data_IF_790714642578
#
_entry.id   IF_790714642578
#
_cell.length_a   1.000
_cell.length_b   1.000
_cell.length_c   1.000
_cell.angle_alpha   90.00
_cell.angle_beta   90.00
_cell.angle_gamma   90.00
#
_symmetry.space_group_name_H-M   'P 1'
#
loop_
_entity.id
_entity.type
_entity.pdbx_description
1 polymer ?
#
# COMPACT_ATOMS: atom_id res chain seq x y z
N UNK A 1 -24.30 13.80 -5.85
CA UNK A 1 -23.89 15.25 -5.12
C UNK A 1 -22.58 15.41 -4.46
N UNK A 2 -21.05 15.98 -4.37
CA UNK A 2 -20.40 16.01 -3.72
C UNK A 2 -20.73 17.08 -2.07
N UNK A 3 -21.02 16.76 -0.91
CA UNK A 3 -21.36 17.96 0.00
C UNK A 3 -20.52 19.55 -0.28
N UNK A 4 -21.21 20.06 0.23
CA UNK A 4 -20.52 21.41 0.55
C UNK A 4 -20.42 22.04 1.87
N UNK A 5 -19.31 22.72 2.24
CA UNK A 5 -18.74 23.19 3.59
C UNK A 5 -17.87 24.39 3.32
N UNK A 6 -18.41 24.88 4.31
CA UNK A 6 -17.60 26.36 4.59
C UNK A 6 -16.69 26.58 5.35
N UNK A 7 -15.54 25.85 5.37
CA UNK A 7 -14.40 25.31 6.08
C UNK A 7 -14.05 26.98 6.68
N UNK A 8 -13.68 26.60 8.12
CA UNK A 8 -12.72 28.13 8.36
C UNK A 8 -11.12 27.63 8.85
N UNK A 9 -10.68 26.67 8.71
CA UNK A 9 -9.37 26.16 8.93
C UNK A 9 -8.88 25.36 7.93
N UNK A 10 -7.42 24.77 7.91
CA UNK A 10 -7.12 23.36 8.03
C UNK A 10 -7.66 22.33 9.08
N UNK A 11 -7.92 22.61 9.98
CA UNK A 11 -7.89 22.08 11.29
C UNK A 11 -9.33 21.86 11.84
N UNK A 12 -10.13 22.74 10.98
CA UNK A 12 -11.74 22.79 11.70
C UNK A 12 -12.29 21.48 11.82
N UNK A 13 -12.60 21.16 13.04
CA UNK A 13 -13.85 20.11 13.57
C UNK A 13 -14.62 20.24 13.50
N UNK A 14 -15.59 21.83 13.14
CA UNK A 14 -16.96 22.00 13.40
C UNK A 14 -18.02 21.16 11.89
N UNK A 15 -17.30 20.67 10.85
CA UNK A 15 -18.00 19.95 9.77
C UNK A 15 -18.01 18.12 10.08
N UNK A 16 -17.07 17.92 11.26
CA UNK A 16 -16.97 16.44 11.28
C UNK A 16 -18.19 16.29 11.90
N UNK A 17 -18.80 14.73 12.08
CA UNK A 17 -20.00 14.80 12.37
C UNK A 17 -19.41 13.78 14.25
N UNK A 18 -18.65 13.13 13.59
CA UNK A 18 -18.14 12.46 15.01
C UNK A 18 -16.59 12.17 15.06
N UNK A 19 -15.59 11.97 16.67
CA UNK A 19 -14.76 11.60 17.00
C UNK A 19 -14.05 10.66 15.98
N UNK A 20 -14.63 9.18 15.62
CA UNK A 20 -13.83 8.24 14.58
C UNK A 20 -13.78 8.49 13.15
N UNK A 21 -14.31 9.36 12.86
CA UNK A 21 -14.76 10.35 10.93
C UNK A 21 -13.19 9.73 10.52
N UNK A 22 -13.08 8.59 9.70
CA UNK A 22 -11.71 8.80 9.17
C UNK A 22 -11.82 9.54 7.82
N UNK A 23 -12.31 9.99 7.10
CA UNK A 23 -12.70 10.46 5.60
C UNK A 23 -14.02 11.04 5.53
N UNK A 24 -13.69 12.57 4.81
CA UNK A 24 -14.99 12.79 4.56
C UNK A 24 -14.01 13.89 3.18
N UNK A 25 -15.12 13.87 2.37
CA UNK A 25 -15.32 14.82 1.14
C UNK A 25 -15.86 15.79 1.21
N UNK A 26 -15.61 17.31 0.60
CA UNK A 26 -16.20 18.42 0.64
C UNK A 26 -15.45 19.20 -0.54
N UNK A 27 -16.50 20.01 -0.96
CA UNK A 27 -15.92 21.23 -1.33
C UNK A 27 -16.32 22.58 -0.76
N UNK A 28 -15.05 23.05 -0.36
CA UNK A 28 -15.17 24.17 0.41
C UNK A 28 -15.45 25.15 -0.57
N UNK A 29 -16.44 26.21 -0.10
CA UNK A 29 -16.95 27.27 -0.64
C UNK A 29 -16.30 28.24 -0.06
N UNK A 30 -15.40 28.61 0.92
CA UNK A 30 -15.34 30.10 1.54
C UNK A 30 -13.63 30.37 1.69
N UNK A 31 -13.04 31.13 1.38
CA UNK A 31 -11.31 31.09 1.73
C UNK A 31 -11.25 31.35 3.46
N UNK A 32 -9.80 30.98 4.16
CA UNK A 32 -9.94 31.21 5.46
C UNK A 32 -8.35 30.91 5.67
N UNK A 33 -8.19 30.62 6.81
CA UNK A 33 -7.01 30.40 7.22
C UNK A 33 -6.09 29.42 6.76
N UNK A 34 -5.48 29.60 5.66
CA UNK A 34 -4.52 28.51 5.23
C UNK A 34 -5.27 27.40 4.21
N UNK A 35 -6.56 27.70 3.59
CA UNK A 35 -8.03 27.36 2.81
C UNK A 35 -8.57 28.25 1.76
N UNK A 36 -8.73 27.71 0.65
CA UNK A 36 -9.27 28.42 -0.42
C UNK A 36 -10.66 27.74 -0.80
N UNK A 37 -11.47 28.12 -1.74
CA UNK A 37 -12.72 27.44 -2.59
C UNK A 37 -11.57 26.05 -3.21
N UNK A 38 -12.27 25.21 -3.07
CA UNK A 38 -11.72 24.09 -3.57
C UNK A 38 -12.33 22.59 -3.02
N UNK A 39 -11.80 21.63 -3.31
CA UNK A 39 -11.75 20.12 -2.96
C UNK A 39 -11.20 19.82 -1.73
N UNK A 40 -11.52 19.63 -0.90
CA UNK A 40 -10.79 18.96 0.27
C UNK A 40 -11.32 17.86 1.23
N UNK A 41 -10.40 16.93 1.89
CA UNK A 41 -10.70 15.92 2.39
C UNK A 41 -9.94 15.61 3.81
N UNK A 42 -10.94 14.93 4.91
CA UNK A 42 -10.44 14.84 5.76
C UNK A 42 -9.82 13.61 6.30
N UNK A 43 -8.82 13.88 6.80
CA UNK A 43 -7.90 12.58 7.47
C UNK A 43 -6.30 13.31 8.63
N UNK A 44 -6.27 12.36 9.32
CA UNK A 44 -4.82 12.85 9.81
C UNK A 44 -5.13 14.27 11.05
N UNK A 45 -6.47 14.32 11.38
CA UNK A 45 -6.95 15.33 12.12
C UNK A 45 -6.77 16.65 11.04
N UNK A 46 -6.57 16.56 9.45
CA UNK A 46 -6.18 18.05 9.20
C UNK A 46 -7.37 17.95 8.11
N UNK A 47 -7.67 18.54 7.21
CA UNK A 47 -8.25 18.79 5.77
C UNK A 47 -7.12 19.49 4.84
N UNK A 48 -6.64 18.43 4.23
CA UNK A 48 -6.22 18.00 3.05
C UNK A 48 -6.92 18.89 1.58
N UNK A 49 -5.78 19.63 1.11
CA UNK A 49 -6.08 19.86 -0.29
C UNK A 49 -6.31 18.78 -1.19
N UNK A 50 -7.24 18.94 -2.55
CA UNK A 50 -7.04 18.43 -3.48
C UNK A 50 -6.78 19.04 -4.80
N UNK A 51 -6.11 20.19 -4.51
CA UNK A 51 -5.70 21.06 -5.77
C UNK A 51 -4.96 21.12 -6.51
N UNK A 52 -3.87 19.89 -5.72
CA UNK A 52 -2.73 19.45 -6.46
C UNK A 52 -3.17 18.33 -7.23
N UNK A 53 -4.60 17.67 -8.11
CA UNK A 53 -4.86 16.34 -8.53
C UNK A 53 -4.21 16.95 -9.81
N UNK A 54 -2.96 16.24 -10.37
CA UNK A 54 -2.33 16.29 -11.73
C UNK A 54 -3.14 14.92 -12.74
N UNK A 55 -3.62 15.03 -13.65
CA UNK A 55 -4.98 14.89 -14.94
C UNK A 55 -3.78 13.82 -16.04
N UNK A 56 -2.89 13.11 -15.57
CA UNK A 56 -2.20 12.73 -17.38
C UNK A 56 -2.56 11.18 -17.46
N UNK A 57 -1.87 11.01 -19.05
CA UNK A 57 -1.96 9.36 -18.83
C UNK A 57 -0.59 8.59 -18.72
N UNK A 58 -0.32 7.77 -17.89
CA UNK A 58 0.86 7.04 -17.58
C UNK A 58 1.33 7.40 -16.16
N UNK A 59 2.22 7.01 -15.75
CA UNK A 59 2.99 7.26 -14.39
C UNK A 59 3.70 8.44 -14.05
N UNK A 60 3.33 9.50 -12.87
CA UNK A 60 3.40 10.56 -12.91
C UNK A 60 4.95 10.81 -13.29
N UNK A 61 4.99 11.74 -14.22
CA UNK A 61 6.65 12.18 -14.52
C UNK A 61 7.53 13.31 -13.80
N UNK A 62 7.00 14.18 -13.24
CA UNK A 62 7.12 15.72 -12.67
C UNK A 62 7.36 15.07 -10.91
N UNK A 63 8.59 15.92 -10.39
CA UNK A 63 8.17 15.84 -9.28
C UNK A 63 7.64 16.52 -8.17
N UNK A 64 6.71 15.60 -7.60
CA UNK A 64 5.98 16.63 -6.89
C UNK A 64 5.85 17.09 -5.70
N UNK A 65 5.09 17.88 -5.27
CA UNK A 65 5.17 18.98 -3.83
C UNK A 65 4.46 17.84 -2.65
N UNK A 66 4.78 17.47 -1.24
CA UNK A 66 4.39 17.07 -0.44
C UNK A 66 3.10 16.72 -0.41
N UNK A 67 2.30 15.58 -0.20
CA UNK A 67 0.88 15.80 -0.67
C UNK A 67 0.08 15.61 -1.86
N UNK A 68 0.75 15.95 -2.78
CA UNK A 68 0.12 15.84 -4.49
C UNK A 68 -0.09 14.80 -4.80
N UNK A 69 -1.31 14.64 -5.35
CA UNK A 69 -2.09 13.66 -5.99
C UNK A 69 -2.02 13.40 -7.23
N UNK A 70 -1.57 12.36 -8.03
CA UNK A 70 -1.87 11.88 -9.50
C UNK A 70 -2.94 10.57 -9.82
N UNK A 71 -3.47 10.96 -10.97
CA UNK A 71 -4.64 10.12 -11.16
C UNK A 71 -4.12 9.55 -12.40
N UNK A 72 -3.52 8.29 -12.75
CA UNK A 72 -3.62 7.87 -14.26
C UNK A 72 -4.82 7.70 -15.04
N UNK A 73 -5.32 8.07 -15.98
CA UNK A 73 -6.60 7.93 -16.28
C UNK A 73 -6.25 6.55 -16.93
N UNK A 74 -5.66 6.39 -17.88
CA UNK A 74 -5.30 4.68 -18.28
C UNK A 74 -5.40 3.75 -17.51
N UNK A 75 -5.33 3.34 -16.45
CA UNK A 75 -5.02 2.83 -15.35
C UNK A 75 -5.85 3.04 -14.36
N UNK A 76 -6.69 4.11 -14.34
CA UNK A 76 -7.38 4.62 -13.08
C UNK A 76 -6.79 4.24 -11.77
N UNK A 77 -5.35 4.43 -11.87
CA UNK A 77 -4.68 4.49 -10.56
C UNK A 77 -4.57 5.91 -10.07
N UNK A 78 -4.53 5.90 -8.68
CA UNK A 78 -3.98 7.11 -7.85
C UNK A 78 -2.85 7.03 -7.05
N UNK A 79 -1.83 8.37 -7.21
CA UNK A 79 -0.67 8.34 -6.76
C UNK A 79 -0.95 9.16 -6.04
N UNK A 80 0.14 9.35 -4.83
CA UNK A 80 0.23 10.50 -3.91
C UNK A 80 1.71 10.58 -3.63
N UNK A 81 2.37 12.03 -4.02
CA UNK A 81 4.25 12.03 -3.41
C UNK A 81 4.19 12.58 -1.84
N UNK A 82 5.24 11.31 -1.39
CA UNK A 82 5.28 11.52 -0.03
C UNK A 82 6.27 12.58 -0.12
N UNK A 83 6.60 13.54 -0.63
CA UNK A 83 7.70 14.60 -0.47
C UNK A 83 9.13 13.80 -1.00
N UNK A 84 9.19 13.01 -1.44
CA UNK A 84 10.32 12.11 -2.30
C UNK A 84 10.31 11.18 -3.66
N UNK A 85 9.16 10.51 -3.30
CA UNK A 85 9.02 9.58 -4.67
C UNK A 85 6.77 9.56 -4.57
N UNK A 86 6.60 9.59 -5.78
CA UNK A 86 4.95 9.05 -6.18
C UNK A 86 4.92 7.60 -5.48
N UNK A 87 4.20 7.26 -4.56
CA UNK A 87 3.31 6.07 -4.30
C UNK A 87 2.18 5.91 -4.82
N UNK A 88 1.72 4.34 -5.28
CA UNK A 88 0.53 4.57 -5.81
C UNK A 88 -0.73 3.96 -4.43
N UNK A 89 -1.36 5.17 -4.42
CA UNK A 89 -2.48 4.59 -3.48
C UNK A 89 -3.57 4.06 -4.30
N UNK A 90 -3.73 2.27 -4.18
CA UNK A 90 -4.48 1.69 -4.76
C UNK A 90 -5.57 1.73 -4.11
N UNK A 91 -6.52 2.74 -4.83
CA UNK A 91 -7.64 2.12 -4.09
C UNK A 91 -9.06 1.72 -4.74
N UNK A 92 -8.02 0.74 -5.77
CA UNK A 92 -8.90 -0.50 -5.89
C UNK A 92 -8.82 -1.76 -5.48
N UNK A 93 -9.42 -2.25 -5.29
CA UNK A 93 -9.66 -3.74 -5.08
C UNK A 93 -9.26 -4.10 -6.61
N UNK A 94 -8.37 -4.03 -7.41
CA UNK A 94 -7.51 -4.88 -8.37
C UNK A 94 -7.26 -5.85 -7.78
N UNK A 95 -7.90 -6.60 -7.94
CA UNK A 95 -7.06 -8.14 -7.79
C UNK A 95 -5.80 -7.79 -8.49
N UNK A 96 -4.60 -7.83 -7.19
CA UNK A 96 -3.20 -7.78 -8.12
C UNK A 96 -3.29 -9.08 -8.32
N UNK A 97 -3.35 -9.64 -9.54
CA UNK A 97 -2.66 -10.91 -9.77
C UNK A 97 -1.25 -11.40 -10.02
N UNK A 98 -0.84 -11.97 -9.01
CA UNK A 98 -1.26 -13.27 -7.78
C UNK A 98 -0.43 -12.56 -6.94
N UNK A 99 -0.07 -11.99 -5.86
CA UNK A 99 0.74 -12.45 -4.67
C UNK A 99 -0.54 -12.01 -3.49
N UNK A 100 -0.87 -13.31 -2.95
CA UNK A 100 -1.56 -13.46 -1.99
C UNK A 100 -0.56 -13.52 -0.54
N UNK A 101 -0.73 -12.67 0.34
CA UNK A 101 -0.60 -13.19 2.06
C UNK A 101 -0.95 -13.78 2.80
N UNK A 102 -1.31 -14.81 3.22
CA UNK A 102 -2.39 -15.84 4.09
C UNK A 102 -1.36 -15.71 5.34
N UNK A 103 -2.29 -15.40 6.94
CA UNK A 103 -1.63 -14.26 7.49
C UNK A 103 -2.27 -15.71 8.82
N UNK A 104 -2.80 -16.79 8.81
CA UNK A 104 -3.28 -17.95 9.37
C UNK A 104 -1.72 -19.04 8.83
N UNK A 105 -1.26 -18.98 7.55
CA UNK A 105 0.09 -19.53 7.53
C UNK A 105 1.31 -18.92 6.89
N UNK A 106 1.43 -18.09 7.25
CA UNK A 106 2.61 -16.94 6.99
C UNK A 106 3.05 -17.19 5.62
N UNK A 107 2.26 -17.63 4.41
CA UNK A 107 2.87 -18.17 3.21
C UNK A 107 2.06 -16.68 1.89
N UNK A 108 2.94 -16.45 1.77
CA UNK A 108 3.46 -15.81 0.86
C UNK A 108 2.94 -16.85 -0.99
N UNK A 109 1.70 -16.68 -1.45
CA UNK A 109 1.53 -17.19 -2.64
C UNK A 109 1.69 -16.45 -4.21
N UNK A 110 2.38 -16.21 -5.17
CA UNK A 110 2.23 -15.51 -6.50
C UNK A 110 2.62 -16.49 -7.52
N UNK A 111 2.30 -15.67 -8.26
CA UNK A 111 2.21 -16.17 -9.62
C UNK A 111 3.72 -15.85 -10.70
N UNK A 112 4.38 -16.44 -11.30
CA UNK A 112 5.48 -15.95 -12.06
C UNK A 112 5.43 -15.36 -13.10
N UNK A 113 6.67 -14.87 -13.81
CA UNK A 113 6.45 -14.71 -15.15
C UNK A 113 5.72 -15.18 -16.72
N UNK A 114 5.69 -16.63 -15.64
CA UNK A 114 5.54 -18.13 -16.78
C UNK A 114 3.75 -18.29 -16.10
N UNK A 115 3.25 -17.33 -15.39
CA UNK A 115 2.11 -18.03 -14.88
C UNK A 115 2.08 -19.08 -13.54
N UNK A 116 3.53 -19.88 -13.16
CA UNK A 116 3.57 -20.85 -12.07
C UNK A 116 3.10 -19.95 -11.05
N UNK A 117 2.06 -20.51 -9.70
CA UNK A 117 2.32 -20.54 -8.76
C UNK A 117 3.27 -20.88 -7.81
N UNK A 118 3.79 -19.91 -6.79
CA UNK A 118 4.74 -20.29 -5.67
C UNK A 118 4.62 -19.62 -4.74
N UNK A 119 4.79 -20.50 -3.89
CA UNK A 119 4.25 -20.76 -2.58
C UNK A 119 5.76 -20.63 -1.77
N UNK A 120 5.49 -19.55 -0.50
CA UNK A 120 6.93 -18.95 0.10
C UNK A 120 6.02 -19.31 1.78
N UNK A 121 6.83 -19.99 2.79
CA UNK A 121 6.48 -19.65 3.87
C UNK A 121 7.62 -18.77 4.35
N UNK A 122 7.41 -17.72 5.12
CA UNK A 122 8.13 -16.72 4.99
C UNK A 122 8.69 -16.93 6.81
N UNK A 123 7.89 -17.70 8.03
CA UNK A 123 8.23 -18.16 9.16
C UNK A 123 8.95 -18.54 8.91
N UNK A 124 9.45 -20.04 8.19
CA UNK A 124 10.47 -21.01 8.24
C UNK A 124 11.61 -20.10 7.33
N UNK A 125 11.75 -18.71 6.66
CA UNK A 125 12.66 -18.58 5.75
C UNK A 125 13.27 -17.21 6.80
N UNK A 126 12.86 -16.25 7.67
CA UNK A 126 13.53 -15.38 8.29
C UNK A 126 13.30 -15.42 9.39
N UNK A 127 14.37 -15.58 10.14
CA UNK A 127 14.16 -15.53 11.69
C UNK A 127 13.49 -14.15 12.20
N UNK A 128 13.13 -15.02 14.04
CA UNK A 128 11.92 -14.04 14.40
C UNK A 128 11.14 -13.27 13.63
N UNK A 129 10.32 -14.03 12.41
CA UNK A 129 9.04 -13.50 11.55
C UNK A 129 8.38 -13.00 12.42
N UNK A 130 7.76 -11.82 12.72
CA UNK A 130 6.30 -11.15 12.86
C UNK A 130 5.21 -11.03 12.09
N UNK A 131 4.30 -11.00 12.43
CA UNK A 131 3.41 -11.39 10.99
C UNK A 131 2.87 -9.73 10.89
N UNK A 132 2.88 -9.44 9.63
CA UNK A 132 2.92 -8.27 8.91
C UNK A 132 1.71 -7.12 8.73
N UNK A 133 2.44 -6.42 9.35
CA UNK A 133 0.40 -5.59 9.15
C UNK A 133 0.41 -5.36 7.39
N UNK A 134 1.12 -5.05 6.81
CA UNK A 134 1.41 -4.89 5.52
C UNK A 134 2.85 -5.60 4.45
N UNK A 135 2.34 -6.06 3.45
CA UNK A 135 2.60 -7.11 2.14
C UNK A 135 2.84 -6.71 1.30
N UNK A 136 4.03 -6.41 0.42
CA UNK A 136 3.80 -5.70 -1.27
C UNK A 136 5.06 -7.09 -1.73
N UNK A 137 4.81 -7.41 -2.62
CA UNK A 137 5.84 -7.90 -3.67
C UNK A 137 5.52 -7.15 -5.00
N UNK A 138 7.08 -6.56 -5.36
CA UNK A 138 7.67 -5.63 -6.65
C UNK A 138 8.52 -7.14 -7.18
N UNK A 139 7.37 -7.16 -8.29
CA UNK A 139 8.57 -8.41 -9.36
C UNK A 139 9.07 -8.01 -10.01
N UNK A 140 9.33 -6.91 -10.26
CA UNK A 140 10.19 -5.99 -11.44
C UNK A 140 11.56 -5.71 -10.75
N UNK A 141 11.34 -5.25 -9.40
CA UNK A 141 12.42 -4.92 -8.70
C UNK A 141 12.96 -6.07 -7.89
N UNK A 142 12.28 -7.11 -8.35
CA UNK A 142 12.59 -8.75 -7.42
C UNK A 142 12.60 -8.63 -5.86
N UNK A 143 12.00 -7.77 -5.27
CA UNK A 143 12.02 -7.28 -3.54
C UNK A 143 10.54 -8.10 -2.98
N UNK A 144 10.46 -8.46 -1.67
CA UNK A 144 9.62 -8.44 -1.29
C UNK A 144 9.90 -7.41 -0.06
N UNK A 145 8.76 -6.58 0.41
CA UNK A 145 8.65 -5.80 1.62
C UNK A 145 7.52 -5.91 2.56
N UNK A 146 8.02 -6.08 3.75
CA UNK A 146 6.92 -6.14 4.71
C UNK A 146 7.31 -4.92 5.87
N UNK A 147 6.23 -4.91 6.84
CA UNK A 147 6.19 -3.94 7.70
C UNK A 147 5.56 -5.11 8.77
N UNK A 148 5.98 -4.84 9.86
CA UNK A 148 5.32 -5.66 11.06
C UNK A 148 5.10 -5.14 11.88
N UNK A 149 4.34 -5.42 13.16
CA UNK A 149 3.45 -4.92 14.13
C UNK A 149 4.28 -3.83 14.65
N UNK A 150 5.29 -3.35 15.17
CA UNK A 150 6.25 -2.49 15.42
C UNK A 150 6.39 -1.50 14.42
N UNK A 151 5.98 -1.78 13.28
CA UNK A 151 6.27 -0.84 11.94
C UNK A 151 7.70 -0.32 11.23
N UNK A 152 8.53 -1.51 11.37
CA UNK A 152 9.44 -1.72 10.74
C UNK A 152 9.40 -2.32 9.75
N UNK A 153 10.20 -1.50 9.02
CA UNK A 153 10.27 -2.10 7.01
C UNK A 153 11.58 -3.33 6.94
N UNK A 154 10.80 -4.40 6.35
CA UNK A 154 11.98 -5.23 5.92
C UNK A 154 11.84 -5.60 4.77
N UNK A 155 12.96 -5.23 3.89
CA UNK A 155 13.11 -5.73 2.13
C UNK A 155 13.91 -7.37 2.09
N UNK A 156 13.36 -7.89 1.61
CA UNK A 156 13.52 -9.28 1.46
C UNK A 156 13.97 -9.61 -0.16
N UNK A 157 15.37 -9.86 -0.92
CA UNK A 157 15.17 -10.38 -2.22
C UNK A 157 14.50 -11.22 -2.42
N UNK A 158 13.78 -11.66 -3.80
CA UNK A 158 12.85 -13.05 -4.29
C UNK A 158 13.55 -13.50 -4.78
N UNK A 159 15.03 -13.84 -5.36
CA UNK A 159 16.11 -14.98 -5.24
C UNK A 159 16.47 -15.86 -4.38
N UNK A 160 16.75 -14.78 -3.05
CA UNK A 160 17.42 -15.73 -1.75
C UNK A 160 16.09 -16.07 -1.49
N UNK A 161 14.67 -15.90 -1.21
CA UNK A 161 13.94 -16.08 -0.71
C UNK A 161 13.39 -17.94 -1.58
N UNK A 162 13.54 -17.59 -2.90
CA UNK A 162 13.32 -18.87 -3.79
C UNK A 162 14.19 -20.15 -3.24
N UNK A 163 15.20 -19.56 -3.50
CA UNK A 163 16.41 -20.78 -3.51
C UNK A 163 16.46 -21.14 -2.08
N UNK A 164 16.03 -20.46 -1.04
CA UNK A 164 15.48 -21.18 0.59
C UNK A 164 14.82 -22.02 0.30
N UNK A 165 13.24 -21.29 0.18
CA UNK A 165 12.06 -22.15 0.36
C UNK A 165 12.68 -23.89 -0.32
N UNK A 166 13.29 -23.99 -1.99
CA UNK A 166 13.81 -24.83 -2.37
C UNK A 166 14.44 -25.80 -1.45
N UNK A 167 15.19 -25.33 -0.89
CA UNK A 167 15.94 -25.95 0.29
C UNK A 167 15.15 -26.56 1.53
N UNK A 168 14.33 -25.48 1.85
CA UNK A 168 13.53 -26.02 2.87
C UNK A 168 12.57 -27.18 2.61
N UNK A 169 11.68 -27.50 1.44
CA UNK A 169 11.23 -28.50 1.00
C UNK A 169 12.28 -29.90 0.95
N UNK A 170 13.42 -29.68 0.33
CA UNK A 170 14.25 -30.58 0.65
C UNK A 170 14.70 -31.38 1.64
N UNK A 171 14.49 -30.36 2.82
CA UNK A 171 15.41 -31.15 3.52
C UNK A 171 13.92 -31.53 4.46
N UNK A 172 12.60 -30.79 4.47
CA UNK A 172 11.12 -31.49 4.82
C UNK A 172 11.04 -32.83 4.08
N UNK A 173 10.96 -32.95 2.82
CA UNK A 173 10.98 -34.26 2.01
C UNK A 173 12.17 -35.45 2.42
N UNK A 174 13.31 -34.81 3.11
CA UNK A 174 14.08 -35.77 3.51
C UNK A 174 13.75 -36.40 4.74
N UNK A 175 13.11 -35.83 5.94
CA UNK A 175 13.00 -35.81 7.40
C UNK A 175 11.79 -36.87 7.17
N UNK A 176 10.54 -36.71 6.55
CA UNK A 176 9.47 -37.51 5.90
C UNK A 176 9.34 -38.51 5.90
N UNK A 177 10.70 -38.77 4.99
CA UNK A 177 10.94 -40.22 4.39
C UNK A 177 11.67 -40.92 5.63
N UNK A 178 11.99 -40.17 6.98
CA UNK A 178 13.14 -40.91 7.82
C UNK A 178 12.02 -41.47 9.16
N UNK A 179 10.86 -41.14 9.05
CA UNK A 179 10.14 -41.55 9.77
C UNK A 179 8.99 -42.88 10.08
N UNK A 180 9.67 -43.73 9.08
CA UNK A 180 9.32 -44.94 8.13
C UNK A 180 10.42 -46.05 8.25
N UNK A 181 11.15 -46.19 9.47
CA UNK A 181 11.37 -47.48 10.32
C UNK A 181 11.27 -47.40 12.24
#
# INVERSE_FOLDING_TARGET
>A
MIPRAALKSRSDKSTIVDQNTKFILVLNTVKGAGISPGYYYWYNNKWNDLENLTEENGVPRANGQTGDLFMDFSTREVYFYNGTIWLTMTTHNKTLTESVFENSSSTLTYKDKTGEKIEINLSQLVPNFEKPITISLNVTKEILNYIDNDGRLTVLKLDILLAKSKNTNVTAAFLNQLDFF
#
